data_IF_279812416484
#
_entry.id   IF_279812416484
#
_cell.length_a   1.000
_cell.length_b   1.000
_cell.length_c   1.000
_cell.angle_alpha   90.00
_cell.angle_beta   90.00
_cell.angle_gamma   90.00
#
_symmetry.space_group_name_H-M   'P 1'
#
loop_
_entity.id
_entity.type
_entity.pdbx_description
1 polymer ?
#
# COMPACT_ATOMS: atom_id res chain seq x y z
N UNK A 1 16.19 -4.41 -11.07
CA UNK A 1 15.49 -4.50 -11.23
C UNK A 1 14.30 -5.45 -12.65
N UNK A 2 13.48 -6.54 -12.10
CA UNK A 2 12.59 -7.26 -12.99
C UNK A 2 11.85 -6.26 -14.10
N UNK A 3 11.67 -7.27 -15.87
CA UNK A 3 10.81 -6.17 -16.14
C UNK A 3 9.29 -5.58 -15.48
N UNK A 4 8.52 -7.25 -14.92
CA UNK A 4 7.22 -6.49 -14.14
C UNK A 4 7.52 -5.33 -13.32
N UNK A 5 8.61 -5.80 -12.16
CA UNK A 5 8.53 -4.57 -11.23
C UNK A 5 8.85 -3.40 -11.79
N UNK A 6 10.05 -2.83 -13.20
CA UNK A 6 10.01 -1.84 -13.60
C UNK A 6 8.67 -1.49 -14.62
N UNK A 7 7.44 -2.41 -15.12
CA UNK A 7 6.75 -2.04 -15.51
C UNK A 7 5.53 -1.95 -14.45
N UNK A 8 5.39 -2.43 -13.09
CA UNK A 8 4.59 -1.78 -11.62
C UNK A 8 5.28 -0.09 -11.82
N UNK A 9 6.42 0.04 -11.87
CA UNK A 9 6.86 1.29 -11.30
C UNK A 9 6.56 2.07 -12.37
N UNK A 10 6.53 1.87 -13.58
CA UNK A 10 6.17 2.88 -14.66
C UNK A 10 4.50 3.31 -14.55
N UNK A 11 4.01 1.78 -14.48
CA UNK A 11 2.55 2.05 -13.71
C UNK A 11 1.66 2.88 -12.54
N UNK A 12 2.84 3.05 -11.67
CA UNK A 12 2.70 2.91 -10.41
C UNK A 12 1.31 3.90 -10.34
N UNK A 13 0.60 5.32 -10.83
CA UNK A 13 -0.21 5.81 -11.26
C UNK A 13 -1.03 5.30 -11.76
N UNK A 14 -1.91 4.18 -12.26
CA UNK A 14 -2.98 3.60 -12.56
C UNK A 14 -3.08 2.63 -11.75
N UNK A 15 -2.08 1.92 -11.04
CA UNK A 15 -2.17 0.67 -10.40
C UNK A 15 -1.95 1.50 -8.49
N UNK A 16 -2.12 2.89 -8.19
CA UNK A 16 -2.66 3.33 -7.18
C UNK A 16 -4.13 3.77 -7.58
N UNK A 17 -4.74 4.45 -8.85
CA UNK A 17 -5.87 4.66 -9.01
C UNK A 17 -7.00 3.88 -9.34
N UNK A 18 -6.63 2.56 -9.71
CA UNK A 18 -6.91 1.19 -9.73
C UNK A 18 -7.52 0.78 -8.12
N UNK A 19 -6.40 0.87 -7.40
CA UNK A 19 -6.73 1.09 -5.79
C UNK A 19 -7.71 1.69 -4.83
N UNK A 20 -7.68 2.96 -5.37
CA UNK A 20 -8.19 3.93 -4.68
C UNK A 20 -9.91 3.23 -4.93
N UNK A 21 -10.02 3.62 -6.44
CA UNK A 21 -11.41 3.76 -7.03
C UNK A 21 -12.02 2.34 -6.57
N UNK A 22 -11.74 0.94 -6.55
CA UNK A 22 -11.64 -0.52 -6.17
C UNK A 22 -11.91 -1.11 -4.76
N UNK A 23 -10.86 0.16 -3.81
CA UNK A 23 -11.10 -0.84 -2.74
C UNK A 23 -11.10 0.59 -1.50
N UNK A 24 -10.08 1.67 -1.63
CA UNK A 24 -10.01 2.59 -0.55
C UNK A 24 -10.90 3.60 -0.50
N UNK A 25 -11.98 3.97 -1.83
CA UNK A 25 -14.03 4.67 -2.32
C UNK A 25 -14.29 4.00 -0.80
N UNK A 26 -14.14 2.46 -0.71
CA UNK A 26 -14.83 1.93 1.01
C UNK A 26 -14.41 1.64 2.22
N UNK A 27 -13.15 2.63 2.20
CA UNK A 27 -12.76 2.36 3.72
C UNK A 27 -13.65 3.67 4.84
N UNK A 28 -13.17 3.75 6.12
CA UNK A 28 -13.70 4.43 6.77
C UNK A 28 -13.12 5.64 6.68
N UNK A 29 -11.80 5.90 6.74
CA UNK A 29 -10.53 6.43 6.54
C UNK A 29 -11.24 7.59 5.04
N UNK A 30 -11.80 7.21 3.80
CA UNK A 30 -12.15 7.83 2.86
C UNK A 30 -13.35 8.19 2.44
N UNK A 31 -13.95 7.78 3.59
CA UNK A 31 -15.41 8.58 4.07
C UNK A 31 -15.61 9.91 4.31
N UNK A 32 -14.99 9.30 5.79
CA UNK A 32 -14.12 10.76 6.80
C UNK A 32 -13.70 11.98 5.44
N UNK A 33 -12.91 11.79 5.12
CA UNK A 33 -11.76 12.50 4.15
C UNK A 33 -11.91 12.73 2.75
N UNK A 34 -12.66 12.38 1.95
CA UNK A 34 -13.05 12.65 0.85
C UNK A 34 -13.63 14.29 0.67
N UNK A 35 -13.93 14.71 1.38
CA UNK A 35 -14.35 16.42 0.97
C UNK A 35 -13.21 17.12 1.64
N UNK A 36 -12.47 17.00 2.21
CA UNK A 36 -11.13 17.37 2.50
C UNK A 36 -10.17 18.28 2.17
N UNK A 37 -10.36 19.38 1.95
CA UNK A 37 -9.41 20.31 0.55
C UNK A 37 -8.12 19.08 0.68
N UNK A 38 -7.35 18.89 -0.76
CA UNK A 38 -6.20 18.35 -1.16
C UNK A 38 -6.16 16.85 -0.50
N UNK A 39 -7.05 16.61 0.28
CA UNK A 39 -6.68 15.27 1.10
C UNK A 39 -6.22 13.94 -0.16
N UNK A 40 -7.51 13.65 -0.73
CA UNK A 40 -7.23 12.76 -1.51
C UNK A 40 -5.96 13.18 -3.01
N UNK A 41 -5.76 13.74 -3.28
CA UNK A 41 -4.36 14.39 -3.48
C UNK A 41 -3.12 13.93 -3.45
N UNK A 42 -3.19 14.30 -1.87
CA UNK A 42 -2.06 14.16 -1.30
C UNK A 42 -1.88 13.19 -0.74
N UNK A 43 -2.90 11.99 -0.62
CA UNK A 43 -2.63 11.06 -0.20
C UNK A 43 -2.60 9.68 -1.54
N UNK A 44 -3.04 10.43 -2.60
CA UNK A 44 -2.51 9.28 -3.91
C UNK A 44 -1.15 9.89 -4.23
N UNK A 45 -0.32 10.83 -3.98
CA UNK A 45 1.08 10.95 -4.24
C UNK A 45 1.60 10.37 -3.26
N UNK A 46 1.56 10.57 -2.14
CA UNK A 46 2.20 9.85 -1.26
C UNK A 46 2.13 8.28 -1.64
N UNK A 47 1.13 7.77 -1.73
CA UNK A 47 0.75 5.97 -2.08
C UNK A 47 2.05 5.70 -2.94
N UNK A 48 2.25 6.72 -4.19
CA UNK A 48 2.56 6.67 -5.30
C UNK A 48 4.03 6.39 -5.32
N UNK A 49 4.27 7.79 -4.20
CA UNK A 49 6.00 7.60 -3.76
C UNK A 49 6.76 6.20 -3.26
N UNK A 50 5.64 6.36 -2.12
CA UNK A 50 6.05 5.38 -1.38
C UNK A 50 5.98 3.61 -2.08
N UNK A 51 5.27 3.39 -3.24
CA UNK A 51 5.10 2.04 -4.04
C UNK A 51 6.36 2.62 -4.91
N UNK A 52 6.82 3.54 -5.80
CA UNK A 52 7.87 3.71 -6.56
C UNK A 52 8.94 3.26 -5.39
N UNK A 53 9.36 3.72 -4.15
CA UNK A 53 10.20 3.91 -3.27
C UNK A 53 10.49 2.36 -2.69
N UNK A 54 9.50 1.67 -2.36
CA UNK A 54 9.29 0.21 -2.33
C UNK A 54 10.12 -0.87 -3.56
N UNK A 55 9.72 -0.33 -4.56
CA UNK A 55 9.89 -1.27 -5.80
C UNK A 55 11.72 -0.90 -5.73
N UNK A 56 12.22 0.30 -5.70
CA UNK A 56 13.64 0.51 -5.96
C UNK A 56 14.34 0.30 -4.36
N UNK A 57 13.48 0.14 -3.36
CA UNK A 57 14.53 0.24 -2.08
C UNK A 57 13.48 -0.68 -1.07
N UNK A 58 13.93 -2.47 -1.22
CA UNK A 58 12.72 -2.80 -0.34
C UNK A 58 13.33 -2.55 1.14
N UNK A 59 14.54 -2.24 1.27
CA UNK A 59 14.88 -2.07 2.96
C UNK A 59 13.97 -0.61 3.75
N UNK A 60 13.79 0.30 2.42
CA UNK A 60 12.99 1.22 3.30
C UNK A 60 11.15 0.32 3.39
N UNK A 61 10.39 -0.72 3.24
CA UNK A 61 8.93 -1.22 2.99
C UNK A 61 9.00 -1.08 4.78
N UNK A 62 9.80 -1.45 5.85
CA UNK A 62 9.37 -1.35 7.02
C UNK A 62 9.13 -0.34 8.10
N UNK A 63 10.20 0.57 7.44
CA UNK A 63 10.73 2.10 8.46
C UNK A 63 8.97 2.67 7.80
N UNK A 64 8.60 2.65 6.29
CA UNK A 64 8.02 3.38 6.18
C UNK A 64 6.22 2.69 7.01
N UNK A 65 6.20 1.71 6.37
CA UNK A 65 5.13 0.69 6.89
C UNK A 65 4.82 0.85 8.68
N UNK A 66 5.65 1.51 9.29
CA UNK A 66 5.91 1.43 10.72
C UNK A 66 5.16 3.22 10.52
N UNK A 67 5.97 4.45 9.95
CA UNK A 67 5.43 5.32 10.19
C UNK A 67 3.68 5.89 9.37
N UNK A 68 3.90 4.43 8.39
CA UNK A 68 2.03 4.61 8.25
C UNK A 68 0.92 4.33 9.40
N UNK A 69 1.25 3.41 9.86
CA UNK A 69 1.17 2.80 11.16
C UNK A 69 0.78 4.18 12.56
N UNK A 70 1.37 4.62 12.46
CA UNK A 70 1.80 6.21 13.57
C UNK A 70 0.62 7.11 12.45
N UNK A 71 0.76 7.44 11.88
CA UNK A 71 -0.19 8.51 10.96
C UNK A 71 -1.64 8.21 11.14
N UNK A 72 -2.11 6.65 10.59
CA UNK A 72 -3.24 6.53 10.66
C UNK A 72 -4.07 6.48 12.37
N UNK A 73 -3.09 5.98 13.01
CA UNK A 73 -3.22 6.03 14.84
C UNK A 73 -3.71 7.89 15.12
N UNK A 74 -2.24 8.58 14.65
CA UNK A 74 -2.29 10.10 14.56
C UNK A 74 -4.15 10.88 14.04
N UNK A 75 -4.35 10.34 12.72
CA UNK A 75 -5.32 10.71 11.86
C UNK A 75 -6.45 9.84 12.71
N UNK A 76 -6.43 9.05 13.79
CA UNK A 76 -7.77 8.99 14.24
C UNK A 76 -8.42 7.68 13.40
N UNK A 77 -7.87 6.92 12.10
CA UNK A 77 -8.17 5.91 11.57
C UNK A 77 -8.52 4.94 12.43
N UNK A 78 -9.61 3.68 12.76
CA UNK A 78 -9.51 2.68 13.07
C UNK A 78 -8.69 1.75 12.50
N UNK A 79 -7.87 0.81 13.83
CA UNK A 79 -6.82 -0.13 13.24
C UNK A 79 -7.53 -0.78 12.17
N UNK A 80 -8.81 -1.50 12.42
CA UNK A 80 -9.25 -2.54 11.27
C UNK A 80 -9.36 -1.80 9.93
N UNK A 81 -9.58 -0.55 9.72
CA UNK A 81 -9.80 0.03 8.52
C UNK A 81 -8.50 0.54 7.97
N UNK A 82 -7.37 0.95 8.75
CA UNK A 82 -6.06 1.07 8.49
C UNK A 82 -5.29 -0.59 8.38
N UNK A 83 -5.22 -1.29 8.50
CA UNK A 83 -4.94 -2.91 8.28
C UNK A 83 -5.63 -3.42 7.35
N UNK A 84 -6.80 -3.23 7.13
CA UNK A 84 -8.08 -3.47 5.92
C UNK A 84 -7.35 -2.89 4.04
N UNK A 85 -7.10 -1.31 4.64
CA UNK A 85 -6.67 -0.31 3.62
C UNK A 85 -5.31 -1.08 3.47
N UNK A 86 -4.57 -0.98 3.82
CA UNK A 86 -3.23 -1.88 3.33
C UNK A 86 -3.04 -3.02 2.88
N UNK A 87 -3.93 -3.91 3.30
CA UNK A 87 -3.85 -5.34 2.70
C UNK A 87 -4.60 -5.10 1.37
N UNK A 88 -5.41 -4.19 1.29
CA UNK A 88 -6.10 -4.53 0.02
C UNK A 88 -5.34 -3.43 -1.46
N UNK A 89 -4.51 -2.52 -1.19
CA UNK A 89 -3.68 -2.10 -1.59
C UNK A 89 -2.36 -3.41 -2.04
N UNK A 90 -1.97 -4.29 -1.37
CA UNK A 90 -0.94 -5.32 -2.03
C UNK A 90 -2.06 -6.10 -2.75
N UNK A 91 -3.22 -6.10 -2.29
CA UNK A 91 -3.86 -7.36 -3.70
C UNK A 91 -4.49 -6.09 -4.71
N UNK A 92 -4.99 -5.21 -4.76
CA UNK A 92 -5.27 -4.43 -5.77
C UNK A 92 -3.74 -4.24 -6.76
N UNK A 93 -2.10 -3.95 -6.30
CA UNK A 93 -1.59 -4.71 -7.10
C UNK A 93 -1.13 -5.88 -7.85
N UNK A 94 -1.15 -6.44 -6.65
CA UNK A 94 -1.34 -8.11 -7.61
C UNK A 94 -2.25 -8.33 -8.57
N UNK A 95 -3.79 -7.92 -8.42
CA UNK A 95 -4.58 -8.05 -9.44
C UNK A 95 -4.53 -7.20 -10.76
N UNK A 96 -3.70 -6.03 -10.46
CA UNK A 96 -3.50 -5.25 -11.29
C UNK A 96 -2.37 -5.55 -12.53
N UNK A 97 -1.63 -6.49 -11.98
CA UNK A 97 -0.52 -6.89 -12.44
C UNK A 97 -0.93 -8.52 -13.64
N UNK A 98 -1.87 -8.74 -12.64
CA UNK A 98 -2.60 -10.26 -13.17
C UNK A 98 -3.19 -9.51 -14.69
N UNK A 99 -4.14 -8.49 -14.35
CA UNK A 99 -5.21 -8.21 -15.64
C UNK A 99 -4.11 -7.84 -16.76
N UNK A 100 -2.90 -6.99 -16.60
CA UNK A 100 -2.13 -6.89 -17.46
C UNK A 100 -1.46 -7.76 -18.33
N UNK A 101 -1.05 -8.94 -17.32
CA UNK A 101 -0.39 -9.73 -18.25
C UNK A 101 -1.57 -10.68 -18.70
N UNK A 102 -2.47 -10.97 -18.37
CA UNK A 102 -3.46 -12.04 -18.90
C UNK A 102 -4.14 -11.17 -20.18
N UNK A 103 -4.25 -9.48 -20.44
CA UNK A 103 -4.52 -9.26 -21.35
C UNK A 103 -2.92 -8.74 -22.30
N UNK A 104 -2.53 -9.36 -22.13
CA UNK A 104 -0.83 -8.96 -22.97
C UNK A 104 -0.37 -7.51 -22.95
N UNK A 105 -1.15 -6.75 -22.03
CA UNK A 105 -0.23 -5.25 -22.18
C UNK A 105 1.17 -4.86 -21.82
N UNK A 106 2.07 -6.17 -21.03
CA UNK A 106 3.05 -6.10 -21.34
C UNK A 106 3.30 -7.67 -21.48
N UNK A 107 4.62 -7.99 -21.96
CA UNK A 107 5.39 -9.48 -22.22
C UNK A 107 6.20 -9.63 -20.85
N UNK A 108 6.34 -10.72 -20.53
CA UNK A 108 7.73 -11.34 -19.41
C UNK A 108 7.33 -12.68 -19.49
N UNK A 109 8.37 -13.09 -19.12
CA UNK A 109 8.83 -14.84 -18.87
C UNK A 109 7.80 -15.27 -17.88
N UNK A 110 7.15 -16.40 -17.65
CA UNK A 110 6.29 -16.66 -16.82
C UNK A 110 6.62 -16.73 -15.18
N UNK A 111 7.56 -17.62 -15.32
CA UNK A 111 8.60 -17.35 -14.09
C UNK A 111 8.81 -16.14 -13.44
N UNK A 112 9.57 -15.41 -14.82
CA UNK A 112 9.34 -13.62 -13.74
C UNK A 112 8.27 -12.98 -13.12
N UNK A 113 7.28 -13.17 -14.18
CA UNK A 113 5.61 -12.94 -13.28
C UNK A 113 5.34 -13.48 -12.00
N UNK A 114 5.80 -15.02 -11.87
CA UNK A 114 5.31 -15.64 -10.75
C UNK A 114 6.28 -15.45 -9.29
N UNK A 115 7.53 -14.95 -9.90
CA UNK A 115 8.71 -14.15 -8.96
C UNK A 115 8.35 -12.86 -8.28
N UNK A 116 7.72 -12.01 -9.46
CA UNK A 116 6.94 -10.65 -9.05
C UNK A 116 6.09 -10.91 -7.99
N UNK A 117 4.99 -11.69 -8.28
CA UNK A 117 3.94 -11.86 -7.14
C UNK A 117 4.15 -12.48 -5.98
N UNK A 118 4.84 -13.61 -5.62
CA UNK A 118 5.93 -13.76 -4.69
C UNK A 118 6.57 -12.76 -3.93
N UNK A 119 7.17 -12.07 -4.88
CA UNK A 119 8.03 -10.85 -4.44
C UNK A 119 6.79 -9.60 -3.46
N UNK A 120 5.85 -9.57 -4.32
CA UNK A 120 5.21 -8.40 -3.71
C UNK A 120 4.16 -9.14 -2.32
N UNK A 121 4.20 -10.19 -2.19
CA UNK A 121 3.31 -10.80 -0.97
C UNK A 121 4.77 -11.06 -0.23
N UNK A 122 5.67 -11.19 -0.47
CA UNK A 122 6.83 -11.00 0.99
C UNK A 122 6.88 -9.51 1.33
N UNK A 123 6.49 -8.36 0.55
CA UNK A 123 6.61 -7.11 0.87
C UNK A 123 5.32 -6.59 1.79
N UNK A 124 4.01 -7.26 1.46
CA UNK A 124 2.83 -7.50 2.13
C UNK A 124 3.45 -8.08 3.64
N UNK A 125 4.02 -9.01 3.47
CA UNK A 125 4.23 -9.48 4.84
C UNK A 125 5.26 -8.64 6.19
N UNK A 126 6.00 -8.06 5.20
CA UNK A 126 6.82 -7.26 6.15
C UNK A 126 6.43 -6.07 6.66
N UNK A 127 5.35 -5.64 5.75
CA UNK A 127 4.91 -4.31 6.06
C UNK A 127 3.82 -4.22 6.71
N UNK A 128 3.16 -5.38 7.17
CA UNK A 128 1.93 -5.28 7.77
C UNK A 128 2.25 -5.35 9.21
N UNK A 129 3.22 -6.19 10.10
CA UNK A 129 3.96 -6.74 10.91
C UNK A 129 4.61 -5.09 11.44
N UNK A 130 5.14 -4.19 10.56
CA UNK A 130 5.67 -2.88 10.98
C UNK A 130 4.34 -1.88 11.19
N UNK A 131 3.26 -1.95 10.04
CA UNK A 131 2.29 -1.16 10.42
C UNK A 131 1.69 -1.48 11.64
N UNK A 132 1.35 -2.72 12.55
CA UNK A 132 0.58 -3.30 13.57
C UNK A 132 1.55 -2.41 14.65
N UNK A 133 3.20 -2.25 14.59
CA UNK A 133 4.11 -2.26 15.59
C UNK A 133 3.73 -1.07 15.59
N UNK A 134 4.03 0.14 14.42
CA UNK A 134 3.67 1.53 14.09
C UNK A 134 2.20 1.97 15.31
N UNK A 135 1.09 1.30 14.73
CA UNK A 135 -0.15 1.33 15.09
C UNK A 135 -0.11 1.85 16.97
N UNK A 136 0.27 0.48 17.25
CA UNK A 136 -0.01 -0.11 18.61
C UNK A 136 0.98 0.11 19.23
N UNK A 137 2.22 0.69 19.45
CA UNK A 137 3.25 1.20 20.15
C UNK A 137 2.40 2.35 20.23
N UNK A 138 1.54 2.87 19.92
CA UNK A 138 1.12 4.47 20.58
C UNK A 138 -0.03 4.76 21.06
N UNK A 139 -0.90 3.32 20.87
CA UNK A 139 -1.90 3.03 21.96
C UNK A 139 -1.26 2.43 23.84
N UNK A 140 -0.06 1.56 23.74
CA UNK A 140 0.44 1.68 24.75
C UNK A 140 1.36 2.82 25.06
N UNK A 141 1.29 3.76 24.40
CA UNK A 141 1.65 5.45 25.48
C UNK A 141 1.34 6.11 25.32
N UNK A 142 -0.78 5.85 25.12
CA UNK A 142 -1.77 6.66 25.42
C UNK A 142 -2.49 5.85 26.99
N UNK A 143 -2.08 5.15 27.09
CA UNK A 143 -2.18 4.17 28.35
C UNK A 143 -2.41 5.02 29.36
N UNK A 144 -2.92 5.49 30.24
CA UNK A 144 -3.10 6.42 31.17
C UNK A 144 -2.50 5.62 32.70
N UNK A 145 -1.33 7.16 33.13
CA UNK A 145 -1.22 6.81 34.54
C UNK A 145 -2.14 6.83 35.49
N UNK A 146 -2.74 5.96 35.57
CA UNK A 146 -3.57 5.66 37.05
C UNK A 146 -3.81 6.87 38.39
#
# INVERSE_FOLDING_TARGET
MSMVMRFLSEHAEEATDYWISTYYVNSEEYQARKFTPGYMEAHRKETITLLRLALVNEESIPSNAKSMGEDRYDMGTSFADALKSHMSFYRAVNEFLIIHYTKRTFSCEEAEFLEALLKLRKYEAASVEQLIAGYTMQEGLEAPTA
#
